data_IF_820379426765
#
_entry.id   IF_820379426765
#
_cell.length_a   1.000
_cell.length_b   1.000
_cell.length_c   1.000
_cell.angle_alpha   90.00
_cell.angle_beta   90.00
_cell.angle_gamma   90.00
#
_symmetry.space_group_name_H-M   'P 1'
#
loop_
_entity.id
_entity.type
_entity.pdbx_description
1 polymer ?
#
# COMPACT_ATOMS: atom_id res chain seq x y z
N UNK A 1 -7.06 -23.12 -7.57
CA UNK A 1 -7.68 -24.00 -8.54
C UNK A 1 -7.38 -22.49 -10.17
N UNK A 2 -6.32 -21.81 -10.25
CA UNK A 2 -5.76 -20.99 -11.38
C UNK A 2 -4.53 -21.29 -12.02
N UNK A 3 -4.00 -21.76 -11.08
CA UNK A 3 -2.88 -22.73 -11.48
C UNK A 3 -2.81 -23.86 -12.32
N UNK A 4 -4.24 -24.71 -12.01
CA UNK A 4 -4.53 -25.52 -13.27
C UNK A 4 -4.67 -25.00 -14.59
N UNK A 5 -4.74 -24.17 -15.17
CA UNK A 5 -5.17 -23.87 -16.43
C UNK A 5 -3.84 -22.99 -16.82
N UNK A 6 -2.45 -23.18 -16.24
CA UNK A 6 -1.14 -22.41 -16.57
C UNK A 6 -0.54 -23.55 -17.44
N UNK A 7 -0.03 -22.97 -18.51
CA UNK A 7 0.98 -23.91 -19.43
C UNK A 7 1.99 -23.21 -19.06
N UNK A 8 3.08 -24.16 -18.79
CA UNK A 8 4.41 -23.43 -18.56
C UNK A 8 4.89 -22.22 -19.47
N UNK A 9 4.29 -22.04 -20.59
CA UNK A 9 4.52 -20.69 -21.10
C UNK A 9 3.90 -19.55 -20.92
N UNK A 10 2.80 -19.47 -20.02
CA UNK A 10 1.83 -18.12 -20.18
C UNK A 10 1.15 -18.23 -18.50
N UNK A 11 1.80 -16.89 -18.52
CA UNK A 11 1.78 -16.63 -17.27
C UNK A 11 0.45 -16.35 -16.49
N UNK A 12 0.22 -16.52 -15.25
CA UNK A 12 -0.59 -16.40 -14.65
C UNK A 12 -1.02 -14.31 -15.10
N UNK A 13 -0.10 -13.53 -15.18
CA UNK A 13 -0.19 -12.41 -15.44
C UNK A 13 0.25 -11.98 -16.91
N UNK A 14 -0.48 -12.75 -17.70
CA UNK A 14 -0.21 -12.40 -18.89
C UNK A 14 -1.84 -12.70 -19.32
N UNK A 15 -2.72 -13.20 -18.62
CA UNK A 15 -3.95 -14.06 -18.76
C UNK A 15 -4.77 -12.55 -17.97
N UNK A 16 -4.25 -11.92 -16.78
CA UNK A 16 -4.73 -10.99 -16.48
C UNK A 16 -4.61 -9.57 -17.27
N UNK A 17 -3.46 -9.49 -17.67
CA UNK A 17 -2.99 -8.42 -18.75
C UNK A 17 -3.38 -8.43 -20.02
N UNK A 18 -3.99 -9.59 -20.68
CA UNK A 18 -4.81 -9.53 -21.95
C UNK A 18 -6.38 -9.71 -21.79
N UNK A 19 -7.00 -9.93 -20.56
CA UNK A 19 -8.11 -9.42 -19.60
C UNK A 19 -8.39 -8.51 -19.65
N UNK A 20 -7.42 -7.64 -19.08
CA UNK A 20 -7.82 -6.39 -18.86
C UNK A 20 -7.97 -5.29 -20.19
N UNK A 21 -6.64 -5.94 -20.93
CA UNK A 21 -6.53 -5.09 -22.41
C UNK A 21 -8.21 -5.29 -23.26
N UNK A 22 -8.61 -6.61 -23.11
CA UNK A 22 -10.14 -7.18 -24.45
C UNK A 22 -11.47 -6.45 -23.52
N UNK A 23 -11.14 -6.44 -21.82
CA UNK A 23 -12.48 -5.86 -21.20
C UNK A 23 -12.23 -4.29 -20.72
N UNK A 24 -11.08 -3.57 -20.87
CA UNK A 24 -10.84 -1.97 -20.49
C UNK A 24 -10.88 -2.02 -19.47
N UNK A 25 -11.01 -3.09 -17.88
CA UNK A 25 -11.14 -2.64 -16.65
C UNK A 25 -9.51 -2.71 -16.02
N UNK A 26 -9.35 -1.77 -15.19
CA UNK A 26 -8.20 -1.95 -14.42
C UNK A 26 -8.56 -2.67 -13.14
N UNK A 27 -8.65 -4.20 -13.27
CA UNK A 27 -8.44 -4.95 -11.86
C UNK A 27 -6.70 -4.64 -10.81
N UNK A 28 -6.29 -3.65 -11.13
CA UNK A 28 -5.41 -3.53 -10.62
C UNK A 28 -5.53 -2.18 -9.73
N UNK A 29 -6.57 -1.35 -9.37
CA UNK A 29 -6.97 -0.22 -9.16
C UNK A 29 -7.18 -0.76 -7.37
N UNK A 30 -8.23 -1.62 -6.99
CA UNK A 30 -8.37 -1.88 -5.82
C UNK A 30 -7.37 -2.13 -5.32
N UNK A 31 -6.35 -3.10 -5.61
CA UNK A 31 -5.46 -3.55 -5.09
C UNK A 31 -4.55 -2.63 -4.59
N UNK A 32 -3.82 -1.95 -6.09
CA UNK A 32 -2.92 -0.23 -5.50
C UNK A 32 -3.97 0.47 -5.06
N UNK A 33 -5.25 0.69 -4.81
CA UNK A 33 -5.59 1.27 -3.52
C UNK A 33 -5.70 0.78 -2.39
N UNK A 34 -5.50 -0.41 -2.38
CA UNK A 34 -5.55 -0.76 -0.81
C UNK A 34 -3.93 -0.60 -0.30
N UNK A 35 -2.69 -0.89 -1.61
CA UNK A 35 -1.40 -0.92 -1.13
C UNK A 35 -0.93 0.60 -0.61
N UNK A 36 -1.92 2.01 -1.50
CA UNK A 36 -1.70 2.89 -0.76
C UNK A 36 -1.87 3.66 0.56
N UNK A 37 -3.47 2.68 1.02
CA UNK A 37 -3.53 3.27 2.15
C UNK A 37 -2.87 2.26 2.83
N UNK A 38 -2.29 1.03 3.24
CA UNK A 38 -1.51 0.82 3.94
C UNK A 38 -0.48 1.20 4.04
N UNK A 39 0.52 1.97 2.96
CA UNK A 39 1.75 3.03 3.31
C UNK A 39 1.37 3.89 3.97
N UNK A 40 0.42 4.66 3.50
CA UNK A 40 -0.50 5.47 4.15
C UNK A 40 -0.63 5.51 5.56
N UNK A 41 -0.84 4.29 6.22
CA UNK A 41 -0.94 3.66 7.60
C UNK A 41 0.59 3.66 8.52
N UNK A 42 1.23 3.12 7.61
CA UNK A 42 3.08 3.13 7.73
C UNK A 42 3.60 4.22 8.04
N UNK A 43 2.88 5.44 7.08
CA UNK A 43 3.55 6.60 7.29
C UNK A 43 2.99 7.14 8.88
N UNK A 44 2.39 7.14 8.89
CA UNK A 44 1.56 7.70 10.09
C UNK A 44 1.60 7.50 10.90
N UNK A 45 2.02 5.84 11.14
CA UNK A 45 3.22 5.43 12.67
C UNK A 45 4.03 5.53 12.64
N UNK A 46 4.82 5.60 11.85
CA UNK A 46 6.65 5.99 11.57
C UNK A 46 6.95 7.23 12.04
N UNK A 47 5.61 8.69 11.37
CA UNK A 47 5.67 10.03 12.01
C UNK A 47 5.38 10.07 13.75
N UNK A 48 4.16 9.09 14.15
CA UNK A 48 4.16 9.33 15.32
C UNK A 48 4.86 8.60 16.69
N UNK A 49 5.88 7.52 15.86
CA UNK A 49 6.73 6.83 16.90
C UNK A 49 8.05 7.40 16.92
N UNK A 50 8.80 8.41 15.74
CA UNK A 50 9.81 9.64 15.85
C UNK A 50 9.44 10.63 16.81
N UNK A 51 8.45 10.76 16.77
CA UNK A 51 7.76 11.86 17.48
C UNK A 51 7.13 11.35 18.81
N UNK A 52 7.53 10.44 19.40
CA UNK A 52 7.68 9.72 20.70
C UNK A 52 8.80 9.70 21.03
N UNK A 53 9.53 9.20 20.07
CA UNK A 53 11.23 9.17 20.37
C UNK A 53 11.78 10.48 21.17
N UNK A 54 11.25 11.46 20.02
CA UNK A 54 12.12 12.70 20.60
C UNK A 54 11.79 13.49 21.42
N UNK A 55 10.15 13.13 22.28
CA UNK A 55 9.52 13.42 22.94
C UNK A 55 10.62 12.93 24.50
N UNK A 56 10.63 11.52 24.01
CA UNK A 56 11.65 10.56 25.15
C UNK A 56 12.95 11.29 25.33
N UNK A 57 13.72 11.34 24.17
CA UNK A 57 15.02 11.75 24.32
C UNK A 57 14.95 13.56 24.63
N UNK A 58 13.70 14.10 25.20
CA UNK A 58 13.79 15.26 26.06
C UNK A 58 14.09 16.71 24.88
N UNK A 59 13.97 16.19 23.77
CA UNK A 59 13.41 17.65 22.38
C UNK A 59 12.13 18.26 23.22
N UNK A 60 12.02 19.52 23.64
CA UNK A 60 10.64 19.77 24.49
C UNK A 60 9.66 20.13 23.09
N UNK A 61 8.87 19.54 22.64
CA UNK A 61 7.09 20.38 22.06
C UNK A 61 7.16 21.19 21.48
N UNK A 62 8.02 21.35 20.49
CA UNK A 62 7.39 22.36 19.12
C UNK A 62 6.41 21.98 18.12
N UNK A 63 6.54 20.72 17.82
CA UNK A 63 6.00 20.11 16.79
C UNK A 63 4.77 19.24 16.77
N UNK A 64 4.01 19.44 17.95
CA UNK A 64 3.01 18.47 18.27
C UNK A 64 1.76 18.29 17.01
N UNK A 65 2.08 17.32 16.35
CA UNK A 65 1.04 17.57 14.56
C UNK A 65 -0.43 17.85 15.55
N UNK A 66 -0.97 18.82 14.85
CA UNK A 66 -2.17 19.56 14.94
C UNK A 66 -3.54 18.63 14.26
N UNK A 67 -3.44 17.33 14.29
CA UNK A 67 -3.66 16.44 13.72
C UNK A 67 -4.58 15.24 15.11
N UNK A 68 -3.44 15.49 16.03
CA UNK A 68 -3.98 14.91 17.36
C UNK A 68 -4.87 16.07 18.37
N UNK A 69 -5.35 16.94 17.94
CA UNK A 69 -6.21 17.62 18.65
C UNK A 69 -7.56 17.58 18.01
#
# INVERSE_FOLDING_TARGET
KLHDFISPSTSAKQLIDQYQKTVGVDLWSSQYERMQEHLKKLKDVDRCLRTEIRQRMGDCLNELCYEQL
#
